data_IF_416130965220
#
_entry.id   IF_416130965220
#
_cell.length_a   1.000
_cell.length_b   1.000
_cell.length_c   1.000
_cell.angle_alpha   90.00
_cell.angle_beta   90.00
_cell.angle_gamma   90.00
#
_symmetry.space_group_name_H-M   'P 1'
#
loop_
_entity.id
_entity.type
_entity.pdbx_description
1 polymer ?
#
# COMPACT_ATOMS: atom_id res chain seq x y z
N UNK A 1 5.67 6.62 -22.76
CA UNK A 1 5.33 4.91 -22.15
C UNK A 1 6.03 5.35 -20.85
N UNK A 2 5.02 5.75 -20.03
CA UNK A 2 5.44 5.47 -18.35
C UNK A 2 4.46 5.83 -17.50
N UNK A 3 3.35 4.33 -17.27
CA UNK A 3 2.73 3.99 -16.40
C UNK A 3 2.70 3.23 -14.95
N UNK A 4 4.24 2.93 -14.75
CA UNK A 4 4.67 1.87 -13.82
C UNK A 4 4.90 2.57 -12.65
N UNK A 5 4.72 3.70 -12.38
CA UNK A 5 5.47 3.88 -11.09
C UNK A 5 4.52 5.16 -10.30
N UNK A 6 3.15 5.36 -10.76
CA UNK A 6 2.39 6.71 -10.53
C UNK A 6 1.42 6.10 -8.99
N UNK A 7 1.13 4.87 -8.96
CA UNK A 7 0.70 4.50 -7.93
C UNK A 7 1.69 4.52 -6.58
N UNK A 8 2.90 4.26 -6.36
CA UNK A 8 3.49 4.58 -4.98
C UNK A 8 3.97 6.17 -4.77
N UNK A 9 3.99 7.32 -5.98
CA UNK A 9 4.26 8.63 -5.35
C UNK A 9 2.83 9.09 -5.01
N UNK A 10 1.72 8.90 -5.05
CA UNK A 10 0.68 9.36 -4.83
C UNK A 10 0.17 9.09 -3.56
N UNK A 11 -0.04 7.85 -2.93
CA UNK A 11 0.19 7.88 -1.47
C UNK A 11 1.39 8.43 -0.37
N UNK A 12 2.93 8.36 -1.17
CA UNK A 12 3.65 9.19 -0.04
C UNK A 12 3.35 10.67 -0.10
N UNK A 13 2.90 11.39 -1.32
CA UNK A 13 2.42 13.00 -1.04
C UNK A 13 1.19 12.77 0.11
N UNK A 14 0.12 11.93 0.16
CA UNK A 14 -0.71 12.13 0.97
C UNK A 14 -0.58 11.61 2.35
N UNK A 15 1.03 10.91 2.42
CA UNK A 15 1.73 10.58 4.02
C UNK A 15 1.93 11.92 4.25
N UNK A 16 2.91 12.58 3.68
CA UNK A 16 3.56 13.74 3.95
C UNK A 16 2.82 14.94 3.91
N UNK A 17 1.35 14.98 3.24
CA UNK A 17 0.77 15.65 3.72
C UNK A 17 -0.02 15.72 4.62
N UNK A 18 -0.51 15.02 5.17
CA UNK A 18 -1.02 14.48 6.93
C UNK A 18 -2.49 15.59 7.19
N UNK A 19 -3.03 15.46 5.40
CA UNK A 19 -4.48 16.05 5.63
C UNK A 19 -5.98 14.87 5.69
N UNK A 20 -4.94 13.09 5.68
CA UNK A 20 -6.03 11.95 5.76
C UNK A 20 -5.30 10.97 6.85
N UNK A 21 -5.93 10.22 7.44
CA UNK A 21 -5.82 9.52 8.40
C UNK A 21 -4.65 8.39 8.32
N UNK A 22 -3.19 8.33 8.47
CA UNK A 22 -2.60 7.65 8.38
C UNK A 22 -2.74 5.80 7.87
N UNK A 23 -3.70 5.38 8.58
CA UNK A 23 -4.26 4.06 8.69
C UNK A 23 -5.15 4.06 7.26
N UNK A 24 -5.90 5.02 7.01
CA UNK A 24 -6.78 5.01 6.14
C UNK A 24 -6.17 4.84 4.70
N UNK A 25 -4.81 5.97 4.57
CA UNK A 25 -4.00 5.85 3.17
C UNK A 25 -3.69 4.41 3.14
N UNK A 26 -3.07 3.80 3.56
CA UNK A 26 -2.18 2.18 4.20
C UNK A 26 -2.96 1.08 3.39
N UNK A 27 -4.44 1.28 4.25
CA UNK A 27 -5.48 0.51 3.47
C UNK A 27 -5.56 0.68 2.21
N UNK A 28 -5.99 1.78 1.69
CA UNK A 28 -5.82 1.75 0.32
C UNK A 28 -4.80 1.58 -0.66
N UNK A 29 -3.64 1.64 0.20
CA UNK A 29 -2.06 0.99 -0.67
C UNK A 29 -2.47 -0.09 -0.56
N UNK A 30 -2.54 -0.78 0.46
CA UNK A 30 -2.76 -2.51 0.79
C UNK A 30 -3.48 -2.98 -0.68
N UNK A 31 -5.03 -2.25 -0.82
CA UNK A 31 -5.73 -2.88 -2.02
C UNK A 31 -5.15 -2.49 -3.26
N UNK A 32 -4.73 -1.35 -3.54
CA UNK A 32 -4.33 -0.80 -4.71
C UNK A 32 -2.98 -2.13 -5.14
N UNK A 33 -1.94 -2.38 -4.48
CA UNK A 33 -0.96 -3.09 -4.67
C UNK A 33 -1.54 -4.59 -4.78
N UNK A 34 -2.71 -5.23 -3.94
CA UNK A 34 -3.22 -6.42 -4.76
C UNK A 34 -3.91 -6.69 -5.77
N UNK A 35 -4.72 -5.46 -6.14
CA UNK A 35 -5.25 -5.70 -7.43
C UNK A 35 -4.04 -5.05 -8.61
N UNK A 36 -2.88 -4.57 -8.56
CA UNK A 36 -1.84 -4.63 -9.64
C UNK A 36 -1.24 -6.50 -9.48
N UNK A 37 -1.10 -6.81 -8.27
CA UNK A 37 -0.54 -8.30 -8.13
C UNK A 37 -0.91 -9.40 -8.72
N UNK A 38 -2.59 -9.16 -8.60
CA UNK A 38 -3.36 -10.49 -9.33
C UNK A 38 -3.54 -9.93 -11.10
N UNK A 39 -3.69 -9.20 -10.74
CA UNK A 39 -3.94 -8.42 -12.57
C UNK A 39 -2.67 -8.69 -13.36
N UNK A 40 -1.42 -8.40 -12.62
CA UNK A 40 -0.46 -8.54 -13.36
C UNK A 40 0.93 -9.86 -13.47
N UNK A 41 -0.53 -10.93 -12.74
CA UNK A 41 0.51 -11.95 -11.86
C UNK A 41 1.92 -12.01 -11.87
N UNK A 42 2.00 -10.90 -10.60
CA UNK A 42 3.38 -10.60 -10.46
C UNK A 42 3.43 -11.16 -8.96
N UNK A 43 4.73 -12.30 -8.95
CA UNK A 43 5.17 -12.91 -8.11
C UNK A 43 5.65 -12.15 -7.01
N UNK A 44 5.59 -11.25 -5.83
CA UNK A 44 6.32 -11.13 -5.30
C UNK A 44 7.41 -11.99 -4.52
N UNK A 45 8.52 -11.16 -4.26
CA UNK A 45 9.33 -11.70 -3.54
C UNK A 45 9.33 -12.16 -1.92
N UNK A 46 9.66 -12.70 -0.69
CA UNK A 46 9.55 -12.75 0.43
C UNK A 46 9.87 -11.43 1.31
N UNK A 47 10.68 -10.49 0.88
CA UNK A 47 10.59 -9.13 1.59
C UNK A 47 9.34 -8.29 0.72
N UNK A 48 9.23 -8.39 -0.11
CA UNK A 48 8.18 -7.45 -0.72
C UNK A 48 6.98 -8.21 0.29
N UNK A 49 6.43 -9.36 -0.05
CA UNK A 49 5.83 -9.72 0.99
C UNK A 49 5.58 -9.02 2.32
N UNK A 50 7.01 -9.58 2.99
CA UNK A 50 6.75 -9.25 4.54
C UNK A 50 6.60 -7.46 4.79
N UNK A 51 6.91 -6.62 3.60
CA UNK A 51 6.35 -5.22 3.88
C UNK A 51 4.70 -4.91 3.92
N UNK A 52 4.02 -5.52 2.93
CA UNK A 52 2.58 -6.36 3.10
C UNK A 52 2.04 -6.64 3.93
N UNK A 53 2.94 -7.03 4.86
CA UNK A 53 1.86 -7.69 5.84
C UNK A 53 2.21 -6.91 6.91
N UNK A 54 3.58 -5.79 7.34
CA UNK A 54 4.13 -4.88 8.28
C UNK A 54 2.37 -4.41 7.79
N UNK A 55 2.57 -3.44 6.45
CA UNK A 55 1.83 -2.22 5.74
C UNK A 55 0.27 -2.38 6.78
N UNK A 56 -0.29 -4.06 6.55
CA UNK A 56 -1.53 -4.39 6.61
C UNK A 56 -1.68 -4.22 8.13
N UNK A 57 -0.98 -4.59 8.88
CA UNK A 57 -1.03 -4.72 10.49
C UNK A 57 -0.96 -3.20 10.75
N UNK A 58 -0.02 -1.83 10.15
CA UNK A 58 -0.08 -0.62 10.30
C UNK A 58 -1.35 -0.09 10.04
N UNK A 59 -1.94 -0.39 8.96
CA UNK A 59 -3.76 -0.12 8.76
C UNK A 59 -4.39 -0.43 9.60
N UNK A 60 -4.83 -1.47 10.32
CA UNK A 60 -5.37 -2.42 11.11
C UNK A 60 -5.14 -1.67 12.65
N UNK A 61 -3.62 -0.88 13.28
CA UNK A 61 -3.70 -0.82 14.61
C UNK A 61 -4.70 0.83 15.17
N UNK A 62 -5.98 0.73 14.33
CA UNK A 62 -7.24 1.67 14.45
C UNK A 62 -8.26 0.57 14.92
N UNK A 63 -8.22 -0.62 15.09
CA UNK A 63 -9.11 -1.51 15.75
C UNK A 63 -7.92 -2.56 16.48
N UNK A 64 -8.06 -2.45 17.50
CA UNK A 64 -6.96 -3.66 18.38
C UNK A 64 -7.64 -5.05 18.41
N UNK A 65 -7.46 -5.87 17.88
CA UNK A 65 -7.64 -7.21 18.06
C UNK A 65 -6.24 -7.92 18.08
#
# INVERSE_FOLDING_TARGET
MTKRYHCSNSYQAELEAQTTAVPFILSRMNIAIANVVQKEGLQLSASQQAKLKEMTALSTIRYGY
#
